data_IF_534354057322
#
_entry.id   IF_534354057322
#
_cell.length_a   1.000
_cell.length_b   1.000
_cell.length_c   1.000
_cell.angle_alpha   90.00
_cell.angle_beta   90.00
_cell.angle_gamma   90.00
#
_symmetry.space_group_name_H-M   'P 1'
#
loop_
_entity.id
_entity.type
_entity.pdbx_description
1 polymer ?
#
# COMPACT_ATOMS: atom_id res chain seq x y z
N UNK A 1 -6.44 1.02 14.07
CA UNK A 1 -6.25 1.68 12.89
C UNK A 1 -4.96 1.40 12.23
N UNK A 2 -3.69 1.85 12.53
CA UNK A 2 -2.25 1.64 12.12
C UNK A 2 -2.09 0.24 11.87
N UNK A 3 -2.08 -0.67 12.62
CA UNK A 3 -1.29 -2.06 12.60
C UNK A 3 -2.56 -2.58 10.90
N UNK A 4 -3.96 -2.51 11.18
CA UNK A 4 -4.27 -2.97 10.23
C UNK A 4 -4.34 -2.05 8.26
N UNK A 5 -4.26 -0.88 8.75
CA UNK A 5 -3.49 0.08 7.51
C UNK A 5 -1.82 -0.84 7.00
N UNK A 6 -0.74 -0.60 7.76
CA UNK A 6 0.02 -1.72 7.65
C UNK A 6 -0.18 -2.34 6.95
N UNK A 7 -0.81 -3.62 7.53
CA UNK A 7 -1.01 -4.82 6.68
C UNK A 7 -1.70 -4.79 5.39
N UNK A 8 -2.88 -3.74 5.33
CA UNK A 8 -3.16 -3.40 3.85
C UNK A 8 -2.03 -3.16 2.93
N UNK A 9 -1.48 -2.13 3.12
CA UNK A 9 -0.85 -1.77 2.45
C UNK A 9 0.63 -3.07 1.96
N UNK A 10 1.24 -3.74 3.00
CA UNK A 10 1.92 -4.90 2.32
C UNK A 10 1.04 -6.07 2.12
N UNK A 11 -0.10 -6.09 1.99
CA UNK A 11 -0.78 -7.07 1.06
C UNK A 11 -0.49 -6.59 -0.47
N UNK A 12 -0.70 -5.52 -0.63
CA UNK A 12 -0.52 -4.88 -1.66
C UNK A 12 0.48 -5.20 -2.74
N UNK A 13 1.58 -4.99 -2.28
CA UNK A 13 3.19 -5.64 -2.95
C UNK A 13 2.95 -7.18 -3.17
N UNK A 14 1.48 -8.04 -2.94
CA UNK A 14 1.15 -9.31 -3.15
C UNK A 14 0.59 -9.17 -4.37
N UNK A 15 -0.10 -8.25 -4.70
CA UNK A 15 -0.95 -8.41 -6.17
C UNK A 15 -0.27 -7.84 -7.09
N UNK A 16 -0.32 -9.06 -7.93
CA UNK A 16 -0.03 -9.36 -10.06
C UNK A 16 -0.94 -8.52 -10.57
N UNK A 17 -2.25 -7.83 -10.34
CA UNK A 17 -2.72 -6.49 -11.04
C UNK A 17 -3.31 -5.60 -10.25
N UNK A 18 -3.15 -4.20 -10.62
CA UNK A 18 -3.96 -3.38 -10.32
C UNK A 18 -5.43 -3.24 -11.04
N UNK A 19 -6.31 -2.79 -10.42
CA UNK A 19 -7.53 -2.56 -11.29
C UNK A 19 -8.06 -1.19 -11.43
N UNK A 20 -7.37 0.07 -10.78
CA UNK A 20 -7.84 0.96 -10.68
C UNK A 20 -6.29 2.46 -10.99
N UNK A 21 -6.64 3.02 -11.08
CA UNK A 21 -5.09 4.08 -11.53
C UNK A 21 -4.17 3.56 -12.42
N UNK A 22 -3.10 4.93 -12.46
CA UNK A 22 -1.68 4.73 -13.26
C UNK A 22 -0.83 3.23 -12.66
N UNK A 23 -1.51 2.31 -11.76
CA UNK A 23 -0.64 1.28 -11.51
C UNK A 23 -1.23 -0.12 -12.33
N UNK A 24 -2.46 0.56 -13.21
CA UNK A 24 -3.02 -0.27 -14.02
C UNK A 24 -2.24 -0.36 -15.38
N UNK A 25 -1.19 0.28 -15.66
CA UNK A 25 -0.49 0.14 -16.89
C UNK A 25 1.23 -0.38 -16.86
N UNK A 26 0.78 -1.09 -15.74
CA UNK A 26 2.16 -1.92 -15.00
C UNK A 26 2.06 -3.23 -15.32
N UNK A 27 2.79 -3.97 -16.04
CA UNK A 27 2.89 -5.81 -15.93
C UNK A 27 2.96 -6.48 -14.61
N UNK A 28 2.57 -7.89 -14.70
CA UNK A 28 2.79 -8.18 -12.89
C UNK A 28 3.78 -8.30 -12.23
N UNK A 29 5.19 -8.83 -13.08
CA UNK A 29 6.41 -8.19 -12.60
C UNK A 29 6.68 -7.14 -12.40
N UNK A 30 6.37 -5.98 -12.50
CA UNK A 30 6.60 -4.77 -12.29
C UNK A 30 5.61 -4.29 -11.51
N UNK A 31 4.64 -4.81 -10.71
CA UNK A 31 3.95 -4.81 -9.53
C UNK A 31 4.36 -5.63 -7.74
N UNK A 32 4.74 -6.53 -8.63
CA UNK A 32 4.93 -7.71 -7.26
C UNK A 32 6.09 -7.14 -6.39
N UNK A 33 6.08 -7.30 -5.58
CA UNK A 33 6.98 -6.70 -4.31
C UNK A 33 6.99 -5.28 -4.03
N UNK A 34 5.90 -4.25 -4.84
CA UNK A 34 6.22 -3.35 -4.57
C UNK A 34 4.36 -2.65 -4.06
N UNK A 35 4.27 -1.84 -2.76
CA UNK A 35 3.51 -1.74 -2.43
C UNK A 35 2.58 -0.36 -3.24
N UNK A 36 1.57 -0.03 -3.10
CA UNK A 36 0.77 1.00 -3.62
C UNK A 36 1.14 2.17 -2.98
N UNK A 37 1.68 3.35 -3.33
CA UNK A 37 1.72 4.16 -2.39
C UNK A 37 0.47 4.89 -2.11
N UNK A 38 -0.11 4.41 -2.51
CA UNK A 38 -1.55 5.03 -1.92
C UNK A 38 -1.94 4.52 -0.41
N UNK A 39 -2.18 3.21 -0.21
CA UNK A 39 -1.98 2.30 0.85
C UNK A 39 -0.76 2.36 1.48
N UNK A 40 0.79 3.10 1.27
CA UNK A 40 1.74 2.94 2.11
C UNK A 40 1.38 4.44 2.77
N UNK A 41 0.95 5.40 2.32
CA UNK A 41 0.44 6.73 2.88
C UNK A 41 -0.35 7.11 4.12
N UNK A 42 -1.82 5.97 3.80
CA UNK A 42 -2.59 5.71 4.98
C UNK A 42 -2.19 5.30 5.84
N UNK A 43 -1.26 3.89 5.76
CA UNK A 43 -0.51 3.30 6.83
C UNK A 43 0.46 4.42 7.79
N UNK A 44 1.62 5.12 6.62
CA UNK A 44 2.27 6.02 7.77
C UNK A 44 1.83 7.14 8.49
N UNK A 45 0.42 7.41 7.84
CA UNK A 45 -0.73 8.56 8.44
C UNK A 45 -0.45 7.85 9.15
N UNK A 46 -1.84 6.97 9.75
CA UNK A 46 -2.45 6.18 11.14
C UNK A 46 -0.94 5.86 12.09
N UNK A 47 0.07 5.57 11.55
CA UNK A 47 1.67 5.10 12.23
C UNK A 47 1.94 6.40 13.28
N UNK A 48 2.20 7.62 12.16
CA UNK A 48 2.12 9.05 13.03
C UNK A 48 1.01 8.99 13.65
N UNK A 49 -0.32 9.57 13.79
CA UNK A 49 -1.27 9.47 14.26
C UNK A 49 -0.97 9.13 15.93
N UNK A 50 -0.68 7.48 15.84
CA UNK A 50 -0.45 6.84 16.76
C UNK A 50 0.82 7.58 17.97
N UNK A 51 1.64 7.77 17.50
CA UNK A 51 2.79 8.60 17.74
C UNK A 51 2.84 9.66 18.49
N UNK A 52 1.56 10.83 17.92
CA UNK A 52 1.36 12.08 18.58
C UNK A 52 0.84 12.13 19.61
N UNK A 53 1.34 12.96 20.73
CA UNK A 53 1.38 12.92 22.04
C UNK A 53 -0.06 13.47 22.45
#
# INVERSE_FOLDING_TARGET
AAKASREGAEATAKMVSARVGRATYLSAEQLQGNKDPGAEAVAKLFEYLLKRP
#
